data_IF_853406695844
#
_entry.id   IF_853406695844
#
_cell.length_a   1.000
_cell.length_b   1.000
_cell.length_c   1.000
_cell.angle_alpha   90.00
_cell.angle_beta   90.00
_cell.angle_gamma   90.00
#
_symmetry.space_group_name_H-M   'P 1'
#
loop_
_entity.id
_entity.type
_entity.pdbx_description
1 polymer ?
#
# COMPACT_ATOMS: atom_id res chain seq x y z
N UNK A 1 10.88 -20.44 -37.35
CA UNK A 1 10.30 -20.91 -36.16
C UNK A 1 11.00 -19.96 -34.80
N UNK A 2 9.89 -19.09 -34.45
CA UNK A 2 10.13 -18.45 -33.18
C UNK A 2 8.45 -18.05 -32.81
N UNK A 3 7.96 -18.67 -31.89
CA UNK A 3 6.86 -17.93 -31.07
C UNK A 3 7.22 -17.19 -30.44
N UNK A 4 6.70 -15.42 -30.72
CA UNK A 4 6.46 -14.37 -29.69
C UNK A 4 5.85 -15.42 -28.59
N UNK A 5 6.34 -13.76 -27.29
CA UNK A 5 5.31 -14.46 -25.99
C UNK A 5 4.21 -14.64 -26.21
N UNK A 6 3.58 -15.76 -26.04
CA UNK A 6 1.67 -15.23 -26.13
C UNK A 6 1.17 -14.60 -25.03
N UNK A 7 1.22 -14.15 -24.75
CA UNK A 7 0.33 -12.60 -23.97
C UNK A 7 -1.12 -13.94 -24.17
N UNK A 8 -1.03 -14.18 -22.72
CA UNK A 8 -2.05 -15.68 -22.05
C UNK A 8 -2.80 -14.13 -21.27
N UNK A 9 -3.85 -14.17 -21.94
CA UNK A 9 -4.90 -12.82 -21.58
C UNK A 9 -5.93 -13.56 -19.92
N UNK A 10 -4.62 -13.52 -19.04
CA UNK A 10 -5.26 -13.83 -17.54
C UNK A 10 -5.23 -12.89 -16.77
N UNK A 11 -6.32 -11.93 -16.88
CA UNK A 11 -6.50 -11.00 -15.83
C UNK A 11 -5.88 -11.16 -14.83
N UNK A 12 -4.19 -10.59 -14.64
CA UNK A 12 -3.46 -10.52 -13.51
C UNK A 12 -4.25 -10.39 -12.08
N UNK A 13 -4.26 -11.19 -11.25
CA UNK A 13 -4.70 -10.54 -10.08
C UNK A 13 -4.46 -9.44 -9.46
N UNK A 14 -4.78 -8.34 -9.23
CA UNK A 14 -4.52 -7.66 -8.55
C UNK A 14 -4.82 -7.15 -7.47
N UNK A 15 -4.11 -7.09 -6.29
CA UNK A 15 -4.88 -6.52 -5.13
C UNK A 15 -3.69 -5.00 -4.50
N UNK A 16 -4.56 -3.64 -3.62
CA UNK A 16 -3.69 -2.48 -3.29
C UNK A 16 -3.72 -2.82 -1.72
N UNK A 17 -2.43 -2.40 -1.69
CA UNK A 17 -1.98 -2.77 0.25
C UNK A 17 -2.28 -1.80 0.60
N UNK A 18 -2.51 -1.05 2.10
CA UNK A 18 -2.21 0.09 2.96
C UNK A 18 -2.41 0.18 4.01
N UNK A 19 -0.77 -0.05 4.56
CA UNK A 19 -0.37 0.07 5.30
C UNK A 19 -1.04 1.37 6.56
N UNK A 20 -1.63 1.25 7.40
CA UNK A 20 -2.54 2.23 8.26
C UNK A 20 -2.13 1.92 9.72
N UNK A 21 -1.16 3.07 10.41
CA UNK A 21 -0.99 3.03 11.76
C UNK A 21 -2.42 3.88 12.79
N UNK A 22 -2.48 3.40 13.75
CA UNK A 22 -3.41 4.41 14.35
C UNK A 22 -3.36 6.01 14.32
N UNK A 23 -4.51 6.44 13.86
CA UNK A 23 -4.36 8.15 13.60
C UNK A 23 -3.71 8.92 14.46
N UNK A 24 -4.02 8.67 15.91
CA UNK A 24 -3.72 9.57 16.97
C UNK A 24 -2.05 9.37 17.25
N UNK A 25 -1.57 8.36 16.42
CA UNK A 25 0.31 8.41 16.37
C UNK A 25 0.82 8.76 15.14
N UNK A 26 -0.05 9.81 14.23
CA UNK A 26 0.35 9.95 12.94
C UNK A 26 1.58 10.95 13.23
N UNK A 27 2.56 11.01 12.51
CA UNK A 27 3.70 11.25 13.14
C UNK A 27 4.19 13.12 13.02
N UNK A 28 4.99 12.92 13.86
CA UNK A 28 5.33 14.33 13.85
C UNK A 28 5.68 15.49 12.57
N UNK A 29 6.02 14.74 11.66
CA UNK A 29 6.24 15.15 10.12
C UNK A 29 4.89 16.01 9.57
N UNK A 30 3.46 15.31 10.45
CA UNK A 30 2.19 16.01 9.51
C UNK A 30 1.85 17.31 10.68
N UNK A 31 2.90 17.46 12.02
CA UNK A 31 2.73 18.32 13.25
C UNK A 31 3.21 19.55 12.95
N UNK A 32 4.02 19.46 11.58
CA UNK A 32 5.09 20.94 11.32
C UNK A 32 4.15 22.11 10.87
N UNK A 33 3.31 22.33 10.87
CA UNK A 33 2.41 23.40 10.97
C UNK A 33 1.26 23.28 12.30
N UNK A 34 1.21 24.51 13.03
CA UNK A 34 1.16 24.51 14.35
C UNK A 34 -0.36 24.29 14.48
N UNK A 35 -0.96 24.67 13.62
CA UNK A 35 -2.86 24.62 13.41
C UNK A 35 -3.00 23.60 12.48
N UNK A 36 -2.82 22.43 12.02
CA UNK A 36 -2.98 21.24 11.45
C UNK A 36 -3.47 20.62 12.93
N UNK A 37 -4.87 19.90 12.76
CA UNK A 37 -5.46 18.87 13.18
C UNK A 37 -4.63 17.19 12.49
N UNK A 38 -3.36 16.96 12.59
CA UNK A 38 -2.78 15.94 11.93
C UNK A 38 -3.05 14.73 12.25
N UNK A 39 -4.26 14.48 13.42
CA UNK A 39 -5.19 12.98 13.70
C UNK A 39 -6.13 13.25 12.14
N UNK A 40 -6.51 14.44 12.51
CA UNK A 40 -7.49 14.64 11.21
C UNK A 40 -7.03 14.50 9.60
N UNK A 41 -5.97 14.86 9.65
CA UNK A 41 -5.23 15.28 8.33
C UNK A 41 -4.96 13.98 8.21
N UNK A 42 -4.39 13.16 9.05
CA UNK A 42 -4.06 11.68 8.66
C UNK A 42 -4.94 11.00 8.26
N UNK A 43 -6.34 11.00 8.69
CA UNK A 43 -7.76 10.39 8.58
C UNK A 43 -8.10 10.71 7.23
N UNK A 44 -8.06 11.75 6.75
CA UNK A 44 -7.86 12.40 5.28
C UNK A 44 -7.55 12.09 4.14
N UNK A 45 -6.42 11.75 4.66
CA UNK A 45 -5.12 11.14 3.28
C UNK A 45 -5.76 10.06 3.28
N UNK A 46 -6.01 9.07 4.25
CA UNK A 46 -6.19 7.40 4.12
C UNK A 46 -7.17 7.56 3.78
N UNK A 47 -8.44 8.17 4.04
CA UNK A 47 -9.93 8.30 3.34
C UNK A 47 -9.67 8.14 1.61
N UNK A 48 -8.83 9.33 1.57
CA UNK A 48 -8.66 9.86 -0.03
C UNK A 48 -7.54 8.49 -0.98
N UNK A 49 -6.94 8.25 -0.06
CA UNK A 49 -6.18 6.65 -0.48
C UNK A 49 -7.41 5.79 -1.01
N UNK A 50 -7.77 5.28 0.04
CA UNK A 50 -8.98 4.35 -0.04
C UNK A 50 -9.83 4.48 -0.96
N UNK A 51 -10.37 5.79 -1.41
CA UNK A 51 -11.13 6.05 -2.48
C UNK A 51 -11.15 6.02 -3.87
N UNK A 52 -9.37 6.47 -4.02
CA UNK A 52 -9.01 6.32 -5.00
C UNK A 52 -8.68 5.13 -5.43
N UNK A 53 -8.29 4.00 -4.50
CA UNK A 53 -7.86 2.24 -4.61
C UNK A 53 -9.29 1.85 -5.74
N UNK A 54 -10.54 2.53 -5.38
CA UNK A 54 -11.23 1.92 -5.64
C UNK A 54 -11.40 1.67 -7.13
N UNK A 55 -12.24 0.54 -8.40
CA UNK A 55 -12.82 -0.68 -7.11
C UNK A 55 -11.60 -1.64 -7.09
N UNK A 56 -10.77 -1.01 -7.01
CA UNK A 56 -9.46 -2.64 -7.01
C UNK A 56 -9.83 -3.00 -5.54
N UNK A 57 -9.41 -4.38 -5.23
CA UNK A 57 -9.36 -5.26 -4.15
C UNK A 57 -8.37 -4.43 -3.51
N UNK A 58 -8.67 -3.57 -2.14
CA UNK A 58 -7.90 -3.22 -1.04
C UNK A 58 -7.42 -3.79 0.39
N UNK A 59 -6.42 -4.15 0.34
CA UNK A 59 -6.43 -4.54 2.05
C UNK A 59 -5.43 -3.58 2.66
N UNK A 60 -6.02 -3.29 4.26
CA UNK A 60 -5.60 -2.41 4.60
C UNK A 60 -4.89 -3.38 5.73
N UNK A 61 -3.56 -3.14 6.51
CA UNK A 61 -2.72 -3.76 7.24
C UNK A 61 -2.72 -2.82 8.67
N UNK A 62 -3.30 -3.48 9.79
CA UNK A 62 -3.43 -2.52 10.72
C UNK A 62 -3.33 -3.30 11.92
N UNK A 63 -2.71 -2.60 12.98
CA UNK A 63 -2.82 -3.16 14.59
C UNK A 63 -4.16 -2.53 15.59
N UNK A 64 -5.25 -1.52 14.77
CA UNK A 64 -6.01 -1.08 15.75
C UNK A 64 -7.24 -1.49 15.13
N UNK A 65 -8.04 -1.87 15.88
CA UNK A 65 -9.51 -2.68 16.15
C UNK A 65 -10.31 -1.35 15.25
N UNK A 66 -10.18 0.28 16.02
CA UNK A 66 -10.55 1.33 15.12
C UNK A 66 -10.17 1.41 13.72
N UNK A 67 -9.01 1.67 13.60
CA UNK A 67 -8.46 1.06 11.48
C UNK A 67 -9.18 0.36 11.02
N UNK A 68 -8.98 -0.90 11.51
CA UNK A 68 -9.75 -1.86 11.12
C UNK A 68 -11.46 -1.48 10.94
N UNK A 69 -12.02 -1.00 11.58
CA UNK A 69 -13.61 -0.59 11.17
C UNK A 69 -14.07 0.40 10.76
N UNK A 70 -13.27 1.65 10.19
CA UNK A 70 -12.39 2.58 9.43
C UNK A 70 -12.67 1.96 7.84
N UNK A 71 -11.29 1.04 7.73
CA UNK A 71 -11.01 0.55 6.37
C UNK A 71 -11.99 -0.28 5.99
N UNK A 72 -13.19 -1.34 6.62
CA UNK A 72 -14.14 -2.27 6.47
C UNK A 72 -15.69 -1.36 6.14
N UNK A 73 -15.59 -0.05 6.58
CA UNK A 73 -16.50 1.24 6.25
C UNK A 73 -16.37 1.58 4.80
N UNK A 74 -15.28 1.75 4.58
CA UNK A 74 -14.76 2.34 3.55
C UNK A 74 -14.48 1.45 2.23
N UNK A 75 -14.64 -0.46 2.13
CA UNK A 75 -14.68 -1.07 1.49
C UNK A 75 -13.50 -2.10 1.50
N UNK A 76 -12.64 -1.37 1.93
CA UNK A 76 -11.29 -2.20 2.29
C UNK A 76 -11.75 -3.52 3.18
N UNK A 77 -10.61 -4.57 2.89
CA UNK A 77 -10.59 -5.71 3.48
C UNK A 77 -9.34 -5.00 4.69
N UNK A 78 -9.22 -6.15 5.62
CA UNK A 78 -8.64 -5.82 6.66
C UNK A 78 -7.53 -6.95 7.30
N UNK A 79 -6.16 -7.03 6.88
CA UNK A 79 -5.15 -7.52 7.60
C UNK A 79 -4.64 -7.30 9.01
N UNK A 80 -5.09 -7.79 10.03
CA UNK A 80 -4.53 -7.07 11.24
C UNK A 80 -3.70 -7.67 11.75
N UNK A 81 -2.38 -7.36 12.09
CA UNK A 81 -1.03 -7.62 12.47
C UNK A 81 -0.35 -7.07 13.82
N UNK A 82 0.31 -7.63 14.51
CA UNK A 82 0.66 -6.66 15.61
C UNK A 82 2.76 -7.01 15.11
N UNK A 83 2.85 -6.77 13.83
CA UNK A 83 4.37 -6.89 13.57
C UNK A 83 4.72 -5.68 14.66
N UNK A 84 5.90 -4.71 14.43
CA UNK A 84 6.73 -4.01 15.12
C UNK A 84 7.21 -2.62 14.24
N UNK A 85 6.60 -2.80 12.91
CA UNK A 85 7.20 -2.09 11.76
C UNK A 85 6.47 -2.18 10.86
N UNK A 86 6.58 -1.41 9.42
CA UNK A 86 6.18 -1.50 8.39
C UNK A 86 6.60 -2.85 7.61
N UNK A 87 7.87 -2.59 7.49
CA UNK A 87 8.50 -3.90 7.03
C UNK A 87 7.51 -5.56 7.38
N UNK A 88 7.60 -5.45 8.51
CA UNK A 88 7.08 -6.93 9.29
C UNK A 88 5.84 -7.24 8.81
N UNK A 89 5.08 -6.07 9.16
CA UNK A 89 3.75 -5.67 8.92
C UNK A 89 3.12 -6.45 7.02
N UNK A 90 4.05 -5.80 6.22
CA UNK A 90 3.70 -5.83 4.99
C UNK A 90 4.45 -7.06 4.47
N UNK A 91 5.36 -8.07 4.94
CA UNK A 91 5.76 -9.02 4.82
C UNK A 91 5.30 -10.21 4.84
N UNK A 92 4.21 -9.65 6.15
CA UNK A 92 3.05 -10.75 6.37
C UNK A 92 1.96 -11.09 5.68
N UNK A 93 1.53 -10.06 5.62
CA UNK A 93 0.22 -9.89 4.28
C UNK A 93 0.92 -10.30 3.30
N UNK A 94 1.97 -9.95 2.37
CA UNK A 94 2.53 -10.79 1.01
C UNK A 94 2.15 -11.87 0.92
N UNK A 95 3.04 -12.66 2.39
CA UNK A 95 2.67 -14.04 2.49
C UNK A 95 1.09 -14.86 2.51
N UNK A 96 0.35 -14.13 3.09
CA UNK A 96 -0.93 -14.62 3.39
C UNK A 96 -1.76 -14.52 1.76
N UNK A 97 -1.61 -13.23 1.10
CA UNK A 97 -2.15 -12.88 0.17
C UNK A 97 -1.68 -13.61 -1.42
N UNK A 98 0.02 -14.18 -1.14
CA UNK A 98 0.25 -15.20 -1.91
C UNK A 98 -0.66 -15.92 -2.85
N UNK A 99 -1.69 -16.62 -2.54
CA UNK A 99 -2.75 -17.55 -3.01
C UNK A 99 -3.68 -17.01 -4.04
N UNK A 100 -4.30 -16.04 -3.58
CA UNK A 100 -4.92 -15.42 -3.71
C UNK A 100 -4.97 -13.76 -5.01
N UNK A 101 -3.83 -13.46 -5.06
CA UNK A 101 -3.67 -12.44 -5.82
C UNK A 101 -1.90 -12.57 -6.65
N UNK A 102 -1.98 -12.40 -7.92
CA UNK A 102 -0.64 -12.22 -8.75
C UNK A 102 0.53 -11.72 -8.43
N UNK A 103 -0.44 -10.29 -7.92
CA UNK A 103 0.52 -8.91 -7.86
C UNK A 103 0.19 -8.75 -6.54
N UNK A 104 0.98 -7.76 -5.71
CA UNK A 104 0.22 -6.89 -4.68
C UNK A 104 1.18 -5.19 -4.91
N UNK A 105 0.34 -4.52 -4.85
CA UNK A 105 0.60 -2.53 -4.84
C UNK A 105 0.65 -2.43 -3.71
N UNK A 106 2.15 -2.19 -2.88
CA UNK A 106 2.24 -1.64 -1.69
C UNK A 106 1.43 0.06 -1.45
N UNK A 107 0.67 0.62 -1.30
CA UNK A 107 0.61 2.54 -1.26
C UNK A 107 0.47 2.56 -0.07
N UNK A 108 1.42 3.93 -0.09
CA UNK A 108 1.66 4.48 1.60
C UNK A 108 -0.32 5.46 2.01
N UNK A 109 -0.47 5.10 2.96
CA UNK A 109 -1.85 5.88 3.21
C UNK A 109 -2.11 7.68 3.69
N UNK A 110 -0.70 8.19 3.70
CA UNK A 110 -0.67 9.24 3.55
C UNK A 110 0.04 10.20 2.60
N UNK A 111 -0.81 9.58 1.06
CA UNK A 111 -0.69 10.20 0.00
C UNK A 111 -1.60 11.47 -0.34
N UNK A 112 -0.92 12.36 -0.72
CA UNK A 112 -1.20 14.27 -0.82
C UNK A 112 -1.92 14.17 -1.98
N UNK A 113 -1.65 13.38 -2.98
CA UNK A 113 -2.82 12.91 -4.45
C UNK A 113 -2.05 11.62 -4.76
N UNK A 114 -3.97 10.55 -4.45
CA UNK A 114 -3.44 9.65 -4.39
C UNK A 114 -4.48 9.25 -5.96
N UNK A 115 -4.12 9.90 -7.15
CA UNK A 115 -5.38 9.97 -7.92
C UNK A 115 -4.61 8.88 -9.19
N UNK A 116 -5.30 8.10 -9.48
CA UNK A 116 -4.52 7.51 -10.59
C UNK A 116 -4.39 5.55 -9.58
N UNK A 117 -4.08 5.52 -8.68
CA UNK A 117 -4.22 4.57 -8.18
C UNK A 117 -4.48 3.26 -8.79
N UNK A 118 -6.19 3.42 -8.57
CA UNK A 118 -6.73 2.01 -9.00
C UNK A 118 -6.46 2.53 -11.15
N UNK A 119 -6.16 3.15 -11.46
CA UNK A 119 -5.39 2.90 -13.24
C UNK A 119 -4.10 2.28 -12.91
N UNK A 120 -3.57 2.49 -12.40
CA UNK A 120 -1.81 2.04 -12.07
C UNK A 120 -2.13 0.17 -12.19
N UNK A 121 -1.50 -0.01 -13.74
CA UNK A 121 -0.91 -1.40 -14.39
C UNK A 121 0.49 -1.49 -13.88
N UNK A 122 1.52 -1.89 -13.34
CA UNK A 122 2.76 -2.04 -13.57
C UNK A 122 2.98 -3.02 -14.26
N UNK A 123 4.07 -2.89 -15.04
CA UNK A 123 4.99 -4.18 -15.84
C UNK A 123 5.09 -5.55 -15.01
N UNK A 124 5.15 -6.44 -15.59
CA UNK A 124 5.79 -7.50 -15.03
C UNK A 124 6.75 -7.60 -14.62
N UNK A 125 6.85 -7.55 -13.64
CA UNK A 125 8.40 -7.11 -12.49
C UNK A 125 7.95 -6.60 -11.55
N UNK A 126 8.76 -6.17 -10.46
CA UNK A 126 9.12 -5.33 -9.20
C UNK A 126 9.40 -3.43 -9.55
N UNK A 127 8.38 -2.93 -9.39
CA UNK A 127 8.04 -1.61 -9.56
C UNK A 127 8.08 -0.56 -8.02
N UNK A 128 9.39 0.25 -8.26
CA UNK A 128 9.35 1.20 -6.86
C UNK A 128 9.17 2.82 -7.92
N UNK A 129 8.38 3.27 -7.20
CA UNK A 129 7.95 4.54 -7.29
C UNK A 129 8.19 5.35 -6.06
N UNK A 130 9.32 6.11 -6.63
CA UNK A 130 9.70 7.43 -5.03
C UNK A 130 8.77 8.20 -4.87
N UNK A 131 9.78 9.04 -3.22
CA UNK A 131 8.42 10.10 -3.30
C UNK A 131 9.31 11.52 -3.93
N UNK A 132 8.45 12.12 -3.80
CA UNK A 132 9.10 13.50 -4.45
C UNK A 132 10.63 14.13 -4.36
N UNK A 133 10.87 13.40 -3.19
CA UNK A 133 12.07 14.07 -2.26
C UNK A 133 13.30 13.00 -3.01
N UNK A 134 13.41 11.81 -3.65
CA UNK A 134 14.09 10.85 -4.32
C UNK A 134 14.12 10.21 -2.83
N UNK A 135 14.09 9.88 -1.89
CA UNK A 135 14.61 9.50 -0.60
C UNK A 135 13.28 8.42 0.16
N UNK A 136 12.54 8.09 -0.44
CA UNK A 136 11.00 6.91 0.28
C UNK A 136 10.63 6.16 -0.97
N UNK A 137 10.02 5.42 -0.71
CA UNK A 137 9.26 4.80 -1.86
C UNK A 137 7.39 4.98 -1.45
N UNK A 138 6.83 5.71 -2.38
CA UNK A 138 5.52 6.03 -2.21
C UNK A 138 4.34 4.66 -2.43
N UNK A 139 4.79 3.99 -3.65
CA UNK A 139 3.99 2.89 -4.39
C UNK A 139 5.27 1.85 -4.34
N UNK A 140 5.12 0.48 -4.36
CA UNK A 140 5.74 -0.82 -4.52
C UNK A 140 4.99 -1.66 -4.66
N UNK A 141 5.23 -1.76 -6.73
CA UNK A 141 4.47 -3.25 -7.01
C UNK A 141 5.27 -4.47 -7.10
N UNK A 142 4.94 -5.68 -6.62
CA UNK A 142 5.58 -6.59 -5.98
C UNK A 142 4.79 -8.33 -6.60
N UNK A 143 4.86 -8.85 -7.71
CA UNK A 143 4.66 -10.30 -8.06
C UNK A 143 4.45 -11.07 -6.80
N UNK A 144 3.27 -11.72 -6.39
CA UNK A 144 3.16 -12.45 -5.80
C UNK A 144 4.52 -13.18 -5.95
N UNK A 145 4.62 -15.12 -4.53
CA UNK A 145 5.77 -15.96 -5.14
C UNK A 145 7.00 -15.61 -4.87
N UNK A 146 7.22 -14.36 -5.25
CA UNK A 146 8.95 -14.49 -5.07
C UNK A 146 9.48 -14.11 -3.68
N UNK A 147 10.40 -14.68 -3.76
CA UNK A 147 11.56 -14.51 -2.83
C UNK A 147 11.92 -12.85 -2.25
N UNK A 148 10.90 -12.07 -1.81
CA UNK A 148 10.87 -11.03 -2.10
C UNK A 148 11.08 -10.00 -0.29
N UNK A 149 11.75 -9.45 -0.19
CA UNK A 149 12.33 -9.08 1.50
C UNK A 149 11.89 -7.14 1.23
N UNK A 150 10.76 -6.93 2.05
CA UNK A 150 10.71 -5.82 2.15
C UNK A 150 11.38 -4.78 3.29
N UNK A 151 12.17 -3.83 2.49
CA UNK A 151 12.89 -2.71 3.63
C UNK A 151 12.76 -1.11 3.09
N UNK A 152 11.60 -0.96 3.87
CA UNK A 152 10.65 0.50 3.80
C UNK A 152 11.82 1.84 4.91
N UNK A 153 12.10 2.89 4.20
CA UNK A 153 13.15 2.94 5.36
C UNK A 153 13.59 4.61 4.61
N UNK A 154 14.70 5.12 5.29
CA UNK A 154 15.53 6.62 4.73
C UNK A 154 16.41 5.21 3.81
N UNK A 155 16.71 5.32 2.78
CA UNK A 155 17.40 4.74 1.55
C UNK A 155 16.93 3.71 1.28
N UNK A 156 15.42 3.17 1.07
CA UNK A 156 14.87 2.18 0.88
C UNK A 156 14.68 2.17 -0.78
N UNK A 157 15.09 3.74 -1.66
CA UNK A 157 15.10 3.38 -2.94
C UNK A 157 17.16 4.11 -3.26
N UNK A 158 17.40 4.10 -4.27
CA UNK A 158 18.67 4.65 -4.44
C UNK A 158 18.90 5.38 -5.20
#
# INVERSE_FOLDING_TARGET
>A
MMRGPTDDGTTSRLAIVVPLKRFDLAKQRLRSNADVDATRLAHDLALGVLTAAAPRPTIVLCESARVADFARRHGADVITSRARGLNEAVQHAYAQLADAFDQIIVVHGDLATPDGIAAFEPAVGVTIVVDRHGRGTNVLAVPTRLDFHFAYGADSAP
#
